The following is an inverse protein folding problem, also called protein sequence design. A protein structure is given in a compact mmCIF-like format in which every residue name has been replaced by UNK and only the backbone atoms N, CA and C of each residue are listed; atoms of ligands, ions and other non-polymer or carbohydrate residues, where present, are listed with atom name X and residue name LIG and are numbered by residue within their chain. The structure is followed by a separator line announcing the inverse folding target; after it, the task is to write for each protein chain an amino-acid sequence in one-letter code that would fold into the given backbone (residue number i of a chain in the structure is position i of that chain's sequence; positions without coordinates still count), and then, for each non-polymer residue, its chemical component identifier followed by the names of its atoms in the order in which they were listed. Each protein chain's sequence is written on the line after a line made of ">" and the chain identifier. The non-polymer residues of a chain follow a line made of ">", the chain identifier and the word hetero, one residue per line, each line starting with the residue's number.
data_IF_299749071666
#
_entry.id   IF_299749071666
#
_cell.length_a   1.000
_cell.length_b   1.000
_cell.length_c   1.000
_cell.angle_alpha   90.00
_cell.angle_beta   90.00
_cell.angle_gamma   90.00
#
_symmetry.space_group_name_H-M   'P 1'
#
loop_
_entity.id
_entity.type
_entity.pdbx_description
1 polymer ?
#
# COMPACT_ATOMS: atom_id res chain seq x y z
N UNK A 1 10.50 -9.90 12.49
CA UNK A 1 10.21 -10.44 11.11
C UNK A 1 9.21 -11.38 11.06
N UNK A 2 9.86 -12.45 11.56
CA UNK A 2 8.48 -13.89 11.63
C UNK A 2 7.53 -13.54 12.60
N UNK A 3 7.35 -12.74 13.84
CA UNK A 3 5.75 -12.31 14.24
C UNK A 3 5.35 -11.65 13.37
N UNK A 4 5.79 -10.58 12.12
CA UNK A 4 4.49 -9.81 11.37
C UNK A 4 4.00 -10.89 10.45
N UNK A 5 5.28 -11.70 10.08
CA UNK A 5 4.48 -12.53 8.97
C UNK A 5 3.18 -13.14 9.83
N UNK A 6 3.60 -13.92 10.67
CA UNK A 6 2.94 -14.78 11.32
C UNK A 6 1.33 -14.34 11.67
N UNK A 7 1.40 -12.93 12.25
CA UNK A 7 0.15 -11.91 12.10
C UNK A 7 -0.73 -12.07 11.34
N UNK A 8 0.35 -11.63 9.65
CA UNK A 8 -0.60 -11.34 8.00
C UNK A 8 -0.66 -13.15 7.60
N UNK A 9 0.17 -13.58 7.99
CA UNK A 9 -0.64 -14.86 7.22
C UNK A 9 -1.70 -15.70 8.18
N UNK A 10 -1.98 -15.54 9.75
CA UNK A 10 -2.93 -15.76 10.41
C UNK A 10 -4.18 -14.97 9.86
N UNK A 11 -4.06 -13.58 9.77
CA UNK A 11 -5.02 -12.77 9.30
C UNK A 11 -6.08 -12.99 7.71
N UNK A 12 -5.41 -13.89 7.07
CA UNK A 12 -5.44 -13.83 5.58
C UNK A 12 -6.03 -15.53 5.80
N UNK A 13 -5.34 -16.24 6.52
CA UNK A 13 -5.97 -17.47 6.97
C UNK A 13 -7.09 -17.85 7.63
N UNK A 14 -7.25 -16.91 8.48
CA UNK A 14 -9.28 -16.64 8.91
C UNK A 14 -10.01 -16.24 8.00
N UNK A 15 -9.45 -15.25 6.96
CA UNK A 15 -10.75 -14.67 6.35
C UNK A 15 -11.24 -15.29 5.53
N UNK A 16 -9.65 -16.34 4.63
CA UNK A 16 -10.21 -17.74 3.70
C UNK A 16 -10.75 -18.24 4.73
N UNK A 17 -10.85 -18.55 5.63
CA UNK A 17 -11.88 -19.81 6.19
C UNK A 17 -13.44 -19.46 6.79
N UNK A 18 -13.17 -17.45 7.31
CA UNK A 18 -14.62 -17.40 7.08
C UNK A 18 -15.26 -17.08 5.74
N UNK A 19 -14.40 -17.23 4.56
CA UNK A 19 -15.42 -17.01 3.23
C UNK A 19 -15.55 -18.32 3.06
N UNK A 20 -15.10 -19.58 3.20
CA UNK A 20 -15.09 -20.72 3.00
C UNK A 20 -16.54 -21.08 3.77
N UNK A 21 -16.28 -21.14 5.00
CA UNK A 21 -17.84 -21.17 5.80
C UNK A 21 -18.73 -20.58 5.70
N UNK A 22 -18.99 -19.48 4.50
CA UNK A 22 -20.02 -18.36 4.46
C UNK A 22 -20.20 -19.37 3.11
N UNK A 23 -19.48 -19.88 2.24
CA UNK A 23 -19.86 -20.36 1.07
C UNK A 23 -20.34 -21.86 0.97
N UNK A 24 -19.50 -22.53 2.13
CA UNK A 24 -20.09 -23.77 2.66
C UNK A 24 -21.87 -24.09 3.35
N UNK A 25 -21.94 -22.72 4.66
CA UNK A 25 -23.34 -22.45 4.50
C UNK A 25 -24.49 -22.25 3.47
N UNK A 26 -24.08 -21.52 2.83
CA UNK A 26 -24.88 -20.85 1.86
C UNK A 26 -24.96 -22.03 0.84
N UNK A 27 -24.21 -22.68 0.37
CA UNK A 27 -24.44 -24.07 -0.48
C UNK A 27 -25.07 -25.13 0.54
N UNK A 28 -25.48 -25.31 1.75
CA UNK A 28 -26.17 -26.65 2.34
C UNK A 28 -26.95 -25.88 2.37
N UNK A 29 -27.54 -23.73 2.91
CA UNK A 29 -28.93 -23.86 3.19
C UNK A 29 -29.63 -24.03 1.44
N UNK A 30 -28.52 -23.71 0.55
CA UNK A 30 -29.61 -23.61 -0.64
C UNK A 30 -29.76 -25.22 -0.97
N UNK A 31 -29.31 -26.11 -0.36
CA UNK A 31 -29.38 -27.65 -0.50
C UNK A 31 -30.43 -28.00 0.46
N UNK A 32 -30.51 -27.72 1.30
CA UNK A 32 -31.06 -28.72 2.42
C UNK A 32 -32.39 -27.65 2.84
N UNK A 33 -32.39 -26.22 3.08
CA UNK A 33 -33.02 -25.61 3.61
C UNK A 33 -33.95 -24.80 2.91
N UNK A 34 -33.61 -23.98 1.57
CA UNK A 34 -34.66 -23.48 -0.13
C UNK A 34 -34.96 -24.62 -0.58
N UNK A 35 -34.42 -26.02 -0.43
CA UNK A 35 -35.54 -26.87 -1.36
C UNK A 35 -36.76 -27.36 -1.09
N UNK A 36 -36.67 -27.12 0.45
CA UNK A 36 -38.17 -27.23 1.17
C UNK A 36 -39.24 -26.01 0.79
N UNK A 37 -38.39 -24.55 1.01
CA UNK A 37 -39.40 -24.10 1.07
C UNK A 37 -39.86 -23.19 -0.08
N UNK A 38 -39.48 -23.38 -1.49
CA UNK A 38 -40.19 -23.21 -2.66
C UNK A 38 -39.82 -23.92 -3.96
N UNK A 39 -40.49 -24.27 -5.03
CA UNK A 39 -40.39 -25.23 -5.46
C UNK A 39 -39.35 -24.75 -6.34
N UNK A 40 -39.32 -23.71 -6.92
CA UNK A 40 -38.16 -22.81 -7.72
C UNK A 40 -36.96 -23.54 -7.36
N UNK A 41 -36.14 -23.92 -6.16
CA UNK A 41 -35.40 -24.15 -5.61
C UNK A 41 -34.95 -25.80 -5.16
N UNK A 42 -36.17 -26.66 -5.74
CA UNK A 42 -36.27 -28.40 -6.03
C UNK A 42 -35.46 -28.58 -7.27
N UNK A 43 -34.86 -27.82 -8.27
CA UNK A 43 -34.39 -27.90 -9.38
C UNK A 43 -32.52 -28.21 -8.41
N UNK A 44 -31.96 -29.45 -9.11
CA UNK A 44 -30.97 -29.86 -9.14
C UNK A 44 -29.64 -28.29 -9.00
N UNK A 45 -29.25 -28.64 -7.47
CA UNK A 45 -27.70 -27.69 -7.69
C UNK A 45 -26.50 -28.47 -7.55
N UNK A 46 -25.31 -27.57 -8.39
CA UNK A 46 -23.75 -27.90 -8.48
C UNK A 46 -23.49 -28.25 -7.26
N UNK A 47 -22.46 -29.58 -7.31
CA UNK A 47 -21.94 -29.77 -6.72
C UNK A 47 -21.02 -28.97 -6.13
N UNK A 48 -20.80 -29.06 -4.56
CA UNK A 48 -19.61 -28.00 -3.46
C UNK A 48 -18.70 -28.20 -4.59
N UNK A 49 -17.99 -29.00 -4.87
CA UNK A 49 -16.69 -29.38 -5.67
C UNK A 49 -16.81 -28.10 -6.91
N UNK A 50 -17.78 -27.67 -7.65
CA UNK A 50 -17.42 -27.22 -9.08
C UNK A 50 -17.54 -25.41 -8.22
N UNK A 51 -17.81 -24.45 -6.85
CA UNK A 51 -17.47 -23.60 -7.02
C UNK A 51 -15.76 -23.78 -6.38
N UNK A 52 -15.33 -24.76 -5.90
CA UNK A 52 -13.60 -24.61 -5.04
C UNK A 52 -13.12 -24.81 -6.73
N UNK A 53 -13.53 -25.66 -7.28
CA UNK A 53 -12.15 -26.33 -8.60
C UNK A 53 -12.21 -25.43 -9.69
N UNK A 54 -13.50 -24.60 -10.11
CA UNK A 54 -13.69 -23.97 -11.24
C UNK A 54 -13.43 -22.73 -11.08
N UNK A 55 -14.06 -22.07 -9.94
CA UNK A 55 -14.32 -20.79 -9.43
C UNK A 55 -13.54 -20.19 -7.82
N UNK A 56 -11.95 -20.63 -7.94
CA UNK A 56 -10.90 -20.52 -6.77
C UNK A 56 -10.80 -18.93 -6.92
N UNK A 57 -10.70 -18.16 -7.92
CA UNK A 57 -10.51 -16.67 -8.05
C UNK A 57 -11.90 -16.09 -7.14
N UNK A 58 -12.97 -17.13 -7.26
CA UNK A 58 -13.79 -15.76 -6.34
C UNK A 58 -13.32 -15.90 -4.97
N UNK A 59 -12.54 -16.58 -4.02
CA UNK A 59 -12.03 -16.48 -3.11
C UNK A 59 -11.30 -15.60 -2.47
N UNK A 60 -9.95 -15.47 -4.28
CA UNK A 60 -8.59 -15.11 -4.25
C UNK A 60 -9.07 -13.16 -4.56
N UNK A 61 -10.74 -12.91 -5.38
CA UNK A 61 -10.85 -12.15 -5.58
C UNK A 61 -10.95 -10.90 -4.08
N UNK A 62 -12.29 -11.80 -3.34
CA UNK A 62 -12.29 -10.83 -2.20
C UNK A 62 -10.79 -10.58 -0.89
N UNK A 63 -9.92 -11.69 -1.12
CA UNK A 63 -8.70 -11.15 -0.32
C UNK A 63 -7.43 -10.23 -0.82
N UNK A 64 -8.33 -10.41 -2.25
CA UNK A 64 -7.03 -9.08 -2.78
C UNK A 64 -7.98 -7.79 -2.56
N UNK A 65 -9.70 -7.44 -2.87
CA UNK A 65 -10.17 -6.48 -2.18
C UNK A 65 -9.91 -6.03 -0.66
N UNK A 66 -10.36 -6.92 0.21
CA UNK A 66 -9.53 -6.73 1.26
C UNK A 66 -8.17 -6.49 1.77
N UNK A 67 -7.30 -7.01 1.09
CA UNK A 67 -5.76 -6.19 0.93
C UNK A 67 -6.05 -4.86 0.42
N UNK A 68 -6.79 -5.00 -0.54
CA UNK A 68 -6.99 -2.90 -1.06
C UNK A 68 -7.46 -1.96 -0.09
N UNK A 69 -8.43 -2.45 0.56
CA UNK A 69 -9.43 -1.68 1.83
C UNK A 69 -7.98 -1.81 3.27
N UNK A 70 -6.75 -2.42 2.86
CA UNK A 70 -5.37 -2.34 4.06
C UNK A 70 -6.21 -3.04 5.35
N UNK A 71 -6.98 -4.06 5.58
CA UNK A 71 -7.43 -4.77 6.21
C UNK A 71 -6.30 -5.65 6.68
N UNK A 72 -5.02 -6.48 6.14
CA UNK A 72 -3.82 -7.05 6.56
C UNK A 72 -2.80 -5.80 6.96
N UNK A 73 -2.71 -5.06 6.56
CA UNK A 73 -1.98 -3.84 6.78
C UNK A 73 -1.68 -2.33 7.53
N UNK A 74 -2.79 -2.45 7.52
CA UNK A 74 -2.90 -1.28 8.71
C UNK A 74 -4.13 -2.18 9.85
N UNK A 75 -4.21 -1.36 11.46
CA UNK A 75 -5.40 -1.66 12.84
C UNK A 75 -6.03 -0.79 12.18
N UNK A 76 -7.22 -0.97 12.52
CA UNK A 76 -8.53 -0.13 12.49
C UNK A 76 -9.27 -0.66 14.29
N UNK A 77 -9.44 0.98 14.26
CA UNK A 77 -10.81 0.49 15.40
C UNK A 77 -11.98 -0.43 14.75
N UNK A 78 -12.77 -1.66 16.17
CA UNK A 78 -13.39 -2.24 15.60
C UNK A 78 -14.54 -1.95 14.44
N UNK A 79 -15.06 -0.58 15.31
CA UNK A 79 -16.20 -0.15 13.70
C UNK A 79 -15.72 0.35 12.99
N UNK A 80 -14.56 0.71 12.51
CA UNK A 80 -14.30 1.27 10.92
C UNK A 80 -13.91 -0.21 10.23
N UNK A 81 -13.02 -0.80 11.42
CA UNK A 81 -13.00 -2.39 10.44
C UNK A 81 -13.81 -3.32 10.01
N UNK A 82 -14.73 -3.07 10.76
CA UNK A 82 -16.28 -4.03 10.71
C UNK A 82 -16.66 -3.39 8.96
N UNK A 83 -17.13 -1.92 9.07
CA UNK A 83 -17.48 -0.97 7.92
C UNK A 83 -16.24 -1.71 6.99
N UNK A 84 -15.07 -1.89 6.78
CA UNK A 84 -14.24 -1.80 5.48
C UNK A 84 -14.22 -3.32 5.32
N UNK A 85 -14.61 -4.17 6.18
CA UNK A 85 -15.15 -5.76 5.93
C UNK A 85 -16.29 -5.71 5.23
N UNK A 86 -17.09 -5.29 5.73
CA UNK A 86 -18.29 -5.46 5.13
C UNK A 86 -18.63 -4.51 3.75
N UNK A 87 -17.73 -3.22 3.31
CA UNK A 87 -17.42 -2.37 2.25
C UNK A 87 -17.01 -3.68 1.39
N UNK A 88 -15.53 -3.94 1.50
CA UNK A 88 -15.22 -5.13 0.88
C UNK A 88 -15.35 -6.30 0.19
N UNK A 89 -16.44 -7.02 0.95
CA UNK A 89 -17.24 -7.67 0.80
C UNK A 89 -17.98 -7.69 -0.33
N UNK A 90 -19.34 -6.17 -0.30
CA UNK A 90 -20.00 -6.26 -0.68
C UNK A 90 -19.50 -5.66 -2.38
N UNK A 91 -18.38 -5.28 -2.45
CA UNK A 91 -17.36 -4.32 -3.96
C UNK A 91 -17.40 -5.96 -4.20
N UNK A 92 -16.78 -6.94 -3.28
CA UNK A 92 -16.16 -8.31 -4.13
C UNK A 92 -17.27 -9.02 -4.69
N UNK A 93 -18.32 -9.21 -4.06
CA UNK A 93 -19.97 -9.97 -4.28
C UNK A 93 -20.13 -9.08 -5.60
N UNK A 94 -20.25 -7.49 -5.75
CA UNK A 94 -20.62 -7.11 -6.65
C UNK A 94 -19.63 -7.49 -7.83
N UNK A 95 -18.37 -7.54 -8.22
CA UNK A 95 -17.34 -7.74 -9.24
C UNK A 95 -17.81 -9.19 -9.69
N UNK A 96 -17.98 -10.58 -8.90
CA UNK A 96 -18.26 -11.68 -8.59
C UNK A 96 -19.85 -11.99 -9.75
N UNK A 97 -20.92 -10.99 -9.21
CA UNK A 97 -21.74 -11.09 -9.91
C UNK A 97 -21.83 -10.84 -10.95
N UNK A 98 -21.15 -9.29 -11.54
CA UNK A 98 -20.75 -9.15 -12.59
C UNK A 98 -20.26 -10.06 -13.71
N UNK A 99 -19.44 -10.71 -13.16
CA UNK A 99 -18.13 -11.63 -14.04
C UNK A 99 -18.91 -12.98 -14.37
N UNK A 100 -20.02 -13.16 -13.21
CA UNK A 100 -21.00 -14.44 -13.25
C UNK A 100 -21.60 -14.02 -14.48
N UNK A 101 -22.33 -13.04 -14.62
CA UNK A 101 -23.15 -12.47 -15.51
C UNK A 101 -22.70 -12.19 -16.90
N UNK A 102 -21.21 -11.79 -16.49
CA UNK A 102 -20.94 -11.50 -18.24
C UNK A 102 -20.21 -12.39 -19.15
N UNK A 103 -19.51 -13.16 -18.10
CA UNK A 103 -19.02 -14.61 -19.03
C UNK A 103 -20.16 -16.12 -18.49
N UNK A 104 -21.44 -15.44 -18.72
CA UNK A 104 -22.31 -16.21 -18.83
C UNK A 104 -22.21 -17.86 -17.73
N UNK A 105 -21.24 -17.63 -16.93
CA UNK A 105 -20.89 -18.14 -16.01
C UNK A 105 -22.32 -19.29 -14.92
N UNK A 106 -23.47 -18.26 -15.24
CA UNK A 106 -24.69 -18.58 -14.52
C UNK A 106 -24.99 -19.84 -14.89
N UNK A 107 -24.90 -20.59 -16.08
CA UNK A 107 -25.24 -21.95 -16.49
C UNK A 107 -24.70 -22.86 -15.41
N UNK A 108 -22.87 -22.45 -14.64
CA UNK A 108 -22.81 -23.55 -14.15
C UNK A 108 -22.67 -22.99 -12.51
N UNK A 109 -23.24 -22.17 -12.10
CA UNK A 109 -22.84 -21.91 -10.26
C UNK A 109 -24.24 -21.10 -10.45
N UNK A 110 -24.76 -21.33 -9.07
CA UNK A 110 -26.07 -21.19 -8.53
C UNK A 110 -26.19 -19.51 -8.23
N UNK A 111 -26.58 -18.49 -8.78
CA UNK A 111 -26.32 -17.25 -8.02
C UNK A 111 -26.85 -17.31 -6.73
N UNK A 112 -27.79 -18.06 -6.34
CA UNK A 112 -28.79 -17.76 -4.89
C UNK A 112 -27.54 -18.29 -3.87
N UNK A 113 -26.71 -19.33 -4.03
CA UNK A 113 -25.78 -19.39 -3.56
C UNK A 113 -24.40 -18.48 -3.03
N UNK A 114 -23.81 -17.27 -3.76
CA UNK A 114 -23.40 -16.45 -4.45
C UNK A 114 -23.80 -15.39 -3.47
N UNK A 115 -25.54 -15.51 -3.68
CA UNK A 115 -25.68 -13.98 -2.61
C UNK A 115 -26.01 -14.86 -1.29
N UNK A 116 -26.41 -16.08 -0.72
CA UNK A 116 -26.27 -16.26 0.49
C UNK A 116 -24.97 -16.07 1.16
N UNK A 117 -23.84 -16.59 0.40
CA UNK A 117 -22.89 -16.54 0.67
C UNK A 117 -22.07 -15.06 1.03
N UNK A 118 -22.54 -13.90 0.21
CA UNK A 118 -21.83 -12.70 0.48
C UNK A 118 -23.09 -12.37 1.91
N UNK A 119 -24.06 -12.64 1.78
CA UNK A 119 -24.98 -12.45 3.14
C UNK A 119 -24.26 -12.75 4.59
N UNK A 120 -24.00 -14.06 4.57
CA UNK A 120 -23.81 -14.92 5.48
C UNK A 120 -22.31 -14.12 6.15
N UNK A 121 -21.43 -14.00 4.58
CA UNK A 121 -20.21 -13.39 4.89
C UNK A 121 -19.89 -12.38 6.01
N UNK A 122 -20.88 -11.21 5.81
CA UNK A 122 -21.09 -10.08 6.36
C UNK A 122 -21.04 -10.02 7.96
N UNK A 123 -21.49 -11.33 8.51
CA UNK A 123 -21.36 -11.88 9.77
C UNK A 123 -20.26 -12.57 9.91
N UNK A 124 -20.00 -13.64 9.35
CA UNK A 124 -18.72 -14.47 9.49
C UNK A 124 -17.34 -13.94 9.24
N UNK A 125 -17.46 -12.99 8.40
CA UNK A 125 -15.63 -11.97 8.64
C UNK A 125 -15.40 -11.29 9.51
N UNK A 126 -16.49 -10.38 10.27
CA UNK A 126 -16.13 -9.86 11.51
C UNK A 126 -15.68 -10.95 12.71
N UNK A 127 -16.86 -12.04 13.10
CA UNK A 127 -16.51 -13.02 13.74
C UNK A 127 -15.19 -13.84 13.69
N UNK A 128 -14.96 -14.29 12.29
CA UNK A 128 -13.55 -14.68 12.53
C UNK A 128 -12.40 -13.80 12.74
N UNK A 129 -12.47 -12.64 12.18
CA UNK A 129 -11.84 -11.49 12.78
C UNK A 129 -11.68 -10.65 14.49
N UNK A 130 -12.47 -10.94 14.85
CA UNK A 130 -12.51 -11.58 16.32
C UNK A 130 -11.75 -12.19 16.97
N UNK A 131 -11.78 -13.76 16.51
CA UNK A 131 -11.07 -14.91 16.70
C UNK A 131 -9.60 -14.55 16.79
N UNK A 132 -9.43 -14.36 15.93
CA UNK A 132 -7.94 -14.38 15.43
C UNK A 132 -7.06 -13.42 16.07
N UNK A 133 -7.42 -12.06 16.15
CA UNK A 133 -7.77 -11.14 17.18
C UNK A 133 -7.08 -11.26 18.61
N UNK A 134 -8.03 -12.16 19.27
CA UNK A 134 -7.79 -12.89 20.19
C UNK A 134 -7.07 -13.80 20.29
N UNK A 135 -6.94 -14.93 19.79
CA UNK A 135 -5.75 -15.82 19.52
C UNK A 135 -4.78 -15.38 19.68
N UNK A 136 -4.07 -14.08 18.44
CA UNK A 136 -3.05 -13.47 17.77
C UNK A 136 -2.59 -12.80 19.37
N UNK A 137 -3.25 -12.47 19.91
CA UNK A 137 -2.92 -11.25 21.52
C UNK A 137 -2.63 -12.19 22.67
N UNK A 138 -3.31 -13.16 22.80
CA UNK A 138 -2.88 -14.32 23.50
C UNK A 138 -1.77 -14.98 23.47
N UNK A 139 -1.00 -15.15 22.13
CA UNK A 139 0.24 -15.44 21.76
C UNK A 139 1.44 -14.42 21.19
N UNK A 140 0.64 -13.10 21.98
CA UNK A 140 1.60 -11.91 22.23
C UNK A 140 2.33 -11.39 20.78
N UNK A 141 1.73 -11.81 19.64
CA UNK A 141 1.68 -11.65 17.86
C UNK A 141 1.42 -10.13 18.11
N UNK A 142 -0.21 -9.76 18.02
CA UNK A 142 -1.06 -8.67 17.89
C UNK A 142 -0.65 -7.61 18.94
N UNK A 143 0.18 -7.71 19.74
CA UNK A 143 0.65 -6.56 20.14
C UNK A 143 1.52 -5.80 19.88
N UNK A 144 1.83 -4.12 19.61
CA UNK A 144 2.88 -3.52 19.10
C UNK A 144 2.83 -2.22 20.22
N UNK A 145 4.12 -2.13 20.64
CA UNK A 145 4.56 -1.14 21.66
C UNK A 145 4.78 0.48 20.66
N UNK A 146 4.05 1.43 21.60
CA UNK A 146 3.50 2.49 20.75
C UNK A 146 4.46 3.78 21.49
N UNK A 147 5.18 4.47 20.84
CA UNK A 147 5.37 5.80 21.90
C UNK A 147 4.32 7.00 21.44
N UNK A 148 4.05 7.90 22.20
CA UNK A 148 3.10 8.92 21.61
C UNK A 148 4.32 10.12 21.97
N UNK A 149 4.31 11.07 20.80
CA UNK A 149 5.67 12.41 20.78
C UNK A 149 4.76 13.39 21.24
N UNK A 150 4.38 13.85 21.98
CA UNK A 150 3.63 15.21 23.10
C UNK A 150 2.54 14.66 23.66
N UNK A 151 3.73 15.03 25.15
CA UNK A 151 2.03 15.10 26.81
C UNK A 151 1.31 16.15 26.37
N UNK A 152 1.04 16.75 25.47
CA UNK A 152 -0.17 18.03 25.16
C UNK A 152 -1.57 17.50 25.58
N UNK A 153 -2.61 18.05 25.44
CA UNK A 153 -4.14 17.58 25.34
C UNK A 153 -4.37 16.41 24.44
N UNK A 154 -4.02 16.72 23.34
CA UNK A 154 -3.75 15.89 21.83
C UNK A 154 -2.82 14.47 22.24
N UNK A 155 -2.14 14.42 23.05
CA UNK A 155 -1.33 13.09 23.07
C UNK A 155 -2.14 12.64 24.19
N UNK A 156 -2.65 12.95 25.19
CA UNK A 156 -3.92 12.60 26.40
C UNK A 156 -5.58 11.62 26.02
N UNK A 157 -5.69 12.70 24.73
CA UNK A 157 -6.84 12.23 23.92
C UNK A 157 -6.54 10.74 23.23
N UNK A 158 -5.53 11.24 22.94
CA UNK A 158 -5.01 9.98 21.56
C UNK A 158 -4.91 8.66 22.84
N UNK A 159 -4.12 8.68 24.34
CA UNK A 159 -4.41 7.84 24.61
C UNK A 159 -5.29 6.98 25.16
N UNK A 160 -6.19 8.15 25.94
CA UNK A 160 -7.78 7.02 25.84
C UNK A 160 -8.49 6.39 24.65
N UNK A 161 -8.10 6.94 23.14
CA UNK A 161 -8.39 6.23 22.71
C UNK A 161 -7.87 5.07 22.21
N UNK A 162 -6.87 5.11 22.20
CA UNK A 162 -5.77 3.96 22.24
C UNK A 162 -6.20 2.72 23.40
N UNK A 163 -6.10 2.87 24.49
CA UNK A 163 -7.16 2.31 25.52
C UNK A 163 -8.28 1.89 25.55
N UNK A 164 -9.22 2.94 25.20
CA UNK A 164 -10.58 2.54 24.82
C UNK A 164 -10.87 1.24 23.82
N UNK A 165 -9.64 1.41 22.92
CA UNK A 165 -9.86 0.44 21.78
C UNK A 165 -8.43 -0.87 21.57
N UNK A 166 -8.98 -1.34 22.54
CA UNK A 166 -7.67 -2.59 23.12
C UNK A 166 -7.27 -3.70 21.67
N UNK A 167 -8.90 -3.55 20.91
CA UNK A 167 -8.75 -4.22 19.50
C UNK A 167 -7.24 -3.99 17.94
N UNK A 168 -7.01 -2.95 18.38
CA UNK A 168 -5.81 -2.10 17.57
C UNK A 168 -4.56 -2.66 18.00
N UNK A 169 -4.60 -3.64 19.15
CA UNK A 169 -3.31 -4.34 19.41
C UNK A 169 -2.16 -3.15 19.47
N UNK A 170 -2.20 -1.75 19.75
CA UNK A 170 -1.65 -0.84 20.44
C UNK A 170 -1.40 -0.77 22.04
N UNK A 171 0.02 -1.05 22.41
CA UNK A 171 0.33 -1.02 23.85
C UNK A 171 1.79 0.44 23.99
N UNK A 172 0.78 1.51 24.81
CA UNK A 172 1.52 2.47 24.39
C UNK A 172 2.64 2.80 25.88
N UNK A 173 3.80 2.73 25.25
CA UNK A 173 4.90 2.61 26.67
C UNK A 173 5.37 3.70 27.25
N UNK A 174 5.13 4.93 26.57
CA UNK A 174 5.66 6.48 26.95
C UNK A 174 5.09 7.62 26.22
N UNK A 175 5.19 8.58 26.86
CA UNK A 175 5.58 9.71 26.19
C UNK A 175 6.97 10.46 25.90
N UNK A 176 7.24 11.45 24.80
CA UNK A 176 8.12 11.72 25.25
C UNK A 176 7.80 13.60 24.67
N UNK A 177 8.26 14.33 25.47
CA UNK A 177 7.78 16.02 24.98
C UNK A 177 9.21 16.39 25.47
N UNK A 178 9.24 17.50 24.49
CA UNK A 178 10.21 19.04 24.64
C UNK A 178 10.23 19.42 25.84
N UNK A 179 9.00 19.68 26.75
CA UNK A 179 8.95 20.71 27.66
C UNK A 179 9.37 19.71 28.98
N UNK A 180 9.88 20.36 29.78
CA UNK A 180 11.15 20.13 31.02
C UNK A 180 10.18 19.76 31.62
N UNK A 181 9.54 20.51 31.95
CA UNK A 181 8.44 20.83 33.02
C UNK A 181 7.21 19.95 33.08
N UNK A 182 7.11 18.67 31.90
CA UNK A 182 6.12 17.72 32.13
C UNK A 182 7.16 16.44 32.18
N UNK A 183 8.56 16.49 32.29
CA UNK A 183 9.36 15.06 32.42
C UNK A 183 8.90 14.28 34.14
N UNK A 184 8.50 12.76 33.80
CA UNK A 184 8.22 11.77 35.26
C UNK A 184 6.87 12.63 35.10
N UNK A 185 6.14 13.53 34.79
CA UNK A 185 4.61 13.38 34.53
C UNK A 185 4.25 11.69 34.50
N UNK A 186 2.83 11.53 35.26
CA UNK A 186 2.22 10.39 34.53
C UNK A 186 0.97 10.66 33.80
N UNK A 187 0.32 10.26 33.21
CA UNK A 187 -0.69 10.66 31.77
C UNK A 187 -0.94 9.31 32.11
N UNK A 188 -2.49 8.79 32.58
CA UNK A 188 -3.18 8.12 32.92
C UNK A 188 -2.43 6.27 32.71
N UNK A 189 -1.60 7.09 33.97
CA UNK A 189 -0.40 5.77 34.56
C UNK A 189 0.44 5.53 33.09
N UNK A 190 0.74 6.03 32.10
CA UNK A 190 1.79 6.46 31.38
C UNK A 190 3.06 7.64 31.93
N UNK A 191 3.99 6.68 31.58
CA UNK A 191 5.15 7.96 32.10
C UNK A 191 5.37 9.10 30.26
N UNK A 192 5.76 10.32 30.90
CA UNK A 192 6.38 10.95 30.32
C UNK A 192 8.30 10.90 30.39
N UNK A 193 8.36 9.65 29.33
CA UNK A 193 10.30 9.15 29.97
C UNK A 193 11.35 10.11 29.65
N UNK A 194 11.00 11.17 28.81
CA UNK A 194 12.07 11.80 28.67
C UNK A 194 11.90 12.55 27.06
N UNK A 195 12.87 13.32 26.40
CA UNK A 195 13.12 14.34 25.36
C UNK A 195 12.80 13.55 24.09
N UNK A 196 12.45 14.67 23.28
CA UNK A 196 12.27 14.15 22.02
C UNK A 196 13.31 13.20 20.99
N UNK A 197 14.63 14.19 21.40
CA UNK A 197 15.82 13.96 21.34
C UNK A 197 16.25 12.07 21.26
N UNK A 198 15.94 12.12 22.31
CA UNK A 198 16.37 10.14 22.96
C UNK A 198 15.39 9.48 22.67
N UNK A 199 14.50 9.73 21.56
CA UNK A 199 14.08 8.61 21.07
C UNK A 199 14.38 7.32 20.75
N UNK A 200 15.92 7.06 20.20
CA UNK A 200 16.58 5.86 19.38
C UNK A 200 16.72 5.48 20.89
N UNK A 201 16.84 5.84 22.02
CA UNK A 201 17.39 4.91 22.77
C UNK A 201 16.12 4.37 23.77
N UNK A 202 14.58 5.05 23.54
CA UNK A 202 13.87 4.67 23.95
C UNK A 202 13.27 3.39 23.45
N UNK A 203 13.60 3.77 22.01
CA UNK A 203 13.04 2.86 20.97
C UNK A 203 13.24 1.29 21.01
N UNK A 204 15.04 0.95 21.33
CA UNK A 204 16.05 -0.11 21.57
C UNK A 204 15.34 -0.75 22.79
N UNK A 205 15.20 -0.22 24.10
CA UNK A 205 14.84 -0.16 25.08
C UNK A 205 13.64 -0.69 25.69
N UNK A 206 12.46 -0.02 24.74
CA UNK A 206 11.21 -0.64 24.90
C UNK A 206 10.88 -1.66 23.81
N UNK A 207 11.63 -1.64 22.62
CA UNK A 207 11.06 -2.09 21.77
C UNK A 207 9.91 -1.64 20.92
N UNK A 208 9.84 -0.55 20.88
CA UNK A 208 8.52 0.33 20.22
C UNK A 208 9.01 -0.29 18.62
N UNK A 209 7.66 -0.24 18.18
CA UNK A 209 7.59 -0.88 16.98
C UNK A 209 7.14 0.89 16.05
N UNK A 210 6.08 1.38 16.63
CA UNK A 210 5.08 3.00 16.18
C UNK A 210 5.44 3.79 16.69
N UNK A 211 5.15 4.94 16.34
CA UNK A 211 5.53 6.40 17.37
C UNK A 211 4.31 7.13 16.53
N UNK A 212 3.54 7.81 17.32
CA UNK A 212 2.39 8.96 16.98
C UNK A 212 3.13 10.08 17.28
N UNK A 213 3.18 11.30 16.69
CA UNK A 213 3.39 12.34 16.67
C UNK A 213 1.82 13.03 16.79
N UNK A 214 1.61 13.69 18.23
CA UNK A 214 0.61 14.16 18.60
C UNK A 214 0.90 16.04 19.84
N UNK A 215 1.44 16.31 18.64
CA UNK A 215 1.95 17.81 18.42
C UNK A 215 1.18 18.54 17.28
N UNK A 216 0.21 18.73 17.73
CA UNK A 216 -0.83 19.91 16.72
C UNK A 216 -0.18 20.84 16.76
N UNK A 217 -0.22 21.58 15.58
CA UNK A 217 0.52 23.43 15.47
C UNK A 217 1.70 22.82 15.14
N UNK A 218 2.60 22.06 15.45
CA UNK A 218 4.18 22.31 15.45
C UNK A 218 4.81 22.87 14.06
N UNK A 219 5.90 24.04 13.75
CA UNK A 219 5.99 24.42 12.61
C UNK A 219 6.74 23.14 11.80
N UNK A 220 6.55 23.30 10.32
CA UNK A 220 6.87 22.13 9.49
C UNK A 220 8.31 21.77 9.42
N UNK A 221 9.18 22.88 9.85
CA UNK A 221 10.97 22.63 10.19
C UNK A 221 10.69 21.50 11.22
N UNK A 222 10.13 21.66 12.45
CA UNK A 222 10.62 20.80 13.66
C UNK A 222 9.46 19.49 13.49
N UNK A 223 8.24 19.26 12.92
CA UNK A 223 7.86 18.09 12.02
C UNK A 223 8.69 17.41 11.46
N UNK A 224 9.74 17.76 10.44
CA UNK A 224 10.31 17.15 9.76
C UNK A 224 11.67 16.89 10.73
N UNK A 225 12.12 17.41 11.12
CA UNK A 225 13.11 17.32 12.54
C UNK A 225 12.58 15.88 13.42
N UNK A 226 11.74 16.02 13.74
CA UNK A 226 11.10 14.83 14.26
C UNK A 226 10.14 13.55 13.59
N UNK A 227 10.14 13.83 12.43
CA UNK A 227 10.23 12.57 11.89
C UNK A 227 11.35 12.32 11.19
N UNK A 228 12.52 12.51 11.01
CA UNK A 228 14.09 12.47 10.70
C UNK A 228 14.65 11.78 12.04
N UNK A 229 14.93 12.26 12.93
CA UNK A 229 14.69 11.39 14.24
C UNK A 229 13.75 9.83 14.25
N UNK A 230 12.76 9.67 13.63
CA UNK A 230 11.88 8.33 13.56
C UNK A 230 12.46 7.51 12.66
N UNK A 231 13.47 8.06 11.55
CA UNK A 231 13.45 7.57 10.20
C UNK A 231 14.77 6.33 10.50
N UNK A 232 14.36 5.37 10.24
CA UNK A 232 15.31 4.18 10.08
C UNK A 232 15.13 3.51 11.61
N UNK A 233 14.73 3.82 12.33
CA UNK A 233 14.11 3.49 13.81
C UNK A 233 12.90 2.73 14.06
N UNK A 234 12.34 3.54 13.81
CA UNK A 234 10.67 2.85 13.61
C UNK A 234 10.12 2.14 13.12
N UNK A 235 9.24 1.44 12.68
CA UNK A 235 8.56 0.59 11.71
C UNK A 235 7.50 1.91 11.02
N UNK A 236 7.12 2.31 11.69
CA UNK A 236 5.37 3.19 11.15
C UNK A 236 5.38 4.69 12.25
N UNK A 237 5.50 5.49 11.30
CA UNK A 237 4.88 7.18 12.39
C UNK A 237 3.34 7.41 11.61
N UNK A 238 2.46 7.87 13.10
CA UNK A 238 1.27 8.31 12.75
C UNK A 238 1.71 9.68 12.71
N UNK A 239 1.02 10.58 12.04
CA UNK A 239 0.97 12.10 12.43
C UNK A 239 -0.77 12.54 12.78
N UNK A 240 -0.80 13.20 13.73
CA UNK A 240 -1.89 14.19 13.85
C UNK A 240 -1.92 15.98 13.82
N UNK A 241 -2.46 15.92 12.90
CA UNK A 241 -2.69 17.29 11.76
C UNK A 241 -3.11 18.66 12.95
N UNK A 242 -2.71 19.88 12.59
CA UNK A 242 -3.34 20.80 13.03
C UNK A 242 -4.29 21.11 11.97
N UNK A 243 -6.08 21.35 12.91
CA UNK A 243 -7.00 21.33 12.11
C UNK A 243 -7.75 22.74 11.96
N UNK A 244 -6.76 23.77 12.03
CA UNK A 244 -6.84 25.51 11.42
C UNK A 244 -6.46 25.76 10.73
N UNK A 245 -7.45 25.87 9.66
CA UNK A 245 -6.91 26.23 8.07
C UNK A 245 -6.34 25.64 7.20
N UNK A 246 -6.83 24.24 7.21
CA UNK A 246 -6.62 23.51 5.72
C UNK A 246 -8.01 22.69 5.35
N UNK A 247 -8.11 23.88 4.20
CA UNK A 247 -8.81 23.33 2.54
C UNK A 247 -8.53 22.55 1.94
N UNK A 248 -8.83 21.71 2.17
CA UNK A 248 -9.04 19.83 1.11
C UNK A 248 -8.26 20.20 -0.49
N UNK A 249 -7.27 19.97 -0.22
CA UNK A 249 -6.30 19.65 -1.70
C UNK A 249 -5.21 18.29 -1.61
N UNK A 250 -5.66 17.04 -1.78
CA UNK A 250 -5.00 16.45 -1.73
C UNK A 250 -4.48 15.28 -0.87
N UNK A 251 -4.63 15.24 0.17
CA UNK A 251 -4.50 14.61 1.64
C UNK A 251 -5.62 13.51 1.81
N UNK A 252 -5.07 12.51 1.91
CA UNK A 252 -6.11 11.00 2.04
C UNK A 252 -6.27 10.94 3.61
N UNK A 253 -7.61 11.76 4.56
CA UNK A 253 -8.19 12.19 5.29
C UNK A 253 -8.63 10.31 5.81
N UNK A 254 -7.76 9.73 7.12
CA UNK A 254 -8.52 8.85 8.02
C UNK A 254 -8.90 8.84 8.96
N UNK A 255 -10.30 8.49 9.36
CA UNK A 255 -10.83 9.24 10.52
C UNK A 255 -10.91 7.76 11.17
N UNK A 256 -10.22 8.39 12.29
CA UNK A 256 -10.29 7.28 14.00
C UNK A 256 -10.90 7.63 14.97
N UNK A 257 -11.94 7.59 15.10
CA UNK A 257 -12.72 7.91 16.27
C UNK A 257 -13.39 9.44 16.16
N UNK A 258 -13.08 10.37 15.13
CA UNK A 258 -13.14 12.02 15.19
C UNK A 258 -11.77 12.40 15.58
N UNK A 259 -11.01 11.42 15.09
CA UNK A 259 -9.79 12.62 14.97
C UNK A 259 -9.12 12.22 13.20
N UNK A 260 -8.49 13.00 12.46
CA UNK A 260 -8.20 13.07 11.43
C UNK A 260 -6.78 12.30 12.11
N UNK A 261 -6.33 10.88 10.95
CA UNK A 261 -4.71 10.74 11.12
C UNK A 261 -4.27 10.96 9.82
N UNK A 262 -3.40 11.11 9.44
CA UNK A 262 -2.39 11.26 8.12
C UNK A 262 -1.19 10.53 8.24
N UNK A 263 -1.15 9.64 7.75
CA UNK A 263 -0.48 8.25 7.27
C UNK A 263 0.80 8.32 6.45
N UNK A 264 2.01 8.42 6.93
CA UNK A 264 3.05 8.99 5.42
C UNK A 264 3.41 7.34 5.45
N UNK A 265 3.03 6.50 4.60
CA UNK A 265 3.46 5.35 4.81
C UNK A 265 5.05 5.37 3.53
N UNK A 266 5.97 5.52 3.67
CA UNK A 266 7.49 4.77 3.03
C UNK A 266 7.48 3.84 2.15
N UNK A 267 5.69 3.50 1.52
CA UNK A 267 5.51 2.12 0.60
C UNK A 267 6.25 1.63 -0.73
N UNK A 268 6.74 3.10 -1.04
CA UNK A 268 7.44 2.63 -2.15
C UNK A 268 9.02 2.04 -1.94
N UNK A 269 9.78 2.02 -0.77
CA UNK A 269 10.98 1.52 -0.19
C UNK A 269 10.57 -0.02 0.33
N UNK A 270 9.57 -0.49 0.72
CA UNK A 270 9.10 -1.78 0.80
C UNK A 270 9.44 -2.63 -0.09
N UNK A 271 10.50 -3.14 0.31
CA UNK A 271 11.07 -4.65 -0.55
C UNK A 271 9.76 -5.22 -1.62
N UNK A 272 8.63 -5.56 -1.12
CA UNK A 272 6.97 -6.02 -1.69
C UNK A 272 6.50 -5.02 -3.07
N UNK A 273 6.84 -4.06 -2.53
CA UNK A 273 6.63 -2.85 -3.58
C UNK A 273 7.58 -3.06 -4.91
N UNK A 274 8.48 -2.87 -3.71
CA UNK A 274 9.88 -2.74 -5.28
C UNK A 274 9.46 -3.78 -6.21
N UNK A 275 9.69 -5.19 -5.61
CA UNK A 275 8.83 -6.10 -6.27
C UNK A 275 7.87 -6.14 -7.07
N UNK A 276 6.90 -5.82 -6.81
CA UNK A 276 5.86 -5.82 -7.46
C UNK A 276 5.65 -4.48 -8.41
N UNK A 277 5.80 -3.78 -8.67
CA UNK A 277 6.68 -2.80 -9.27
C UNK A 277 7.53 -3.12 -10.60
N UNK A 278 8.08 -4.13 -9.97
CA UNK A 278 9.24 -4.44 -11.11
C UNK A 278 8.06 -5.88 -11.89
N UNK A 279 7.86 -6.23 -11.27
CA UNK A 279 6.89 -7.22 -12.08
C UNK A 279 5.88 -6.47 -13.33
N UNK A 280 5.28 -5.21 -12.39
CA UNK A 280 4.44 -4.63 -13.56
C UNK A 280 5.27 -4.08 -14.78
N UNK A 281 6.55 -3.64 -14.33
CA UNK A 281 7.59 -3.13 -15.48
C UNK A 281 7.75 -3.99 -16.11
N UNK A 282 7.88 -5.29 -15.88
CA UNK A 282 8.30 -6.04 -16.72
C UNK A 282 7.30 -6.50 -17.75
N UNK A 283 6.31 -7.15 -17.51
CA UNK A 283 5.10 -7.56 -18.39
C UNK A 283 4.29 -6.32 -19.08
N UNK A 284 4.19 -4.73 -18.46
CA UNK A 284 3.93 -3.61 -19.76
C UNK A 284 5.23 -3.25 -20.44
N UNK A 285 6.34 -3.54 -20.51
CA UNK A 285 7.62 -2.92 -20.88
C UNK A 285 7.72 -4.19 -22.05
N UNK A 286 7.63 -5.36 -21.83
CA UNK A 286 7.58 -6.34 -22.57
C UNK A 286 6.40 -6.66 -23.67
N UNK A 287 5.39 -5.78 -23.26
CA UNK A 287 3.64 -6.03 -23.87
C UNK A 287 4.16 -4.83 -24.98
N UNK A 288 4.83 -3.07 -24.45
CA UNK A 288 4.80 -2.41 -25.23
C UNK A 288 6.27 -2.73 -26.05
N UNK A 289 7.08 -3.47 -25.73
CA UNK A 289 7.89 -3.51 -27.08
C UNK A 289 7.64 -4.05 -28.06
N UNK A 290 6.90 -5.73 -27.59
CA UNK A 290 6.04 -6.59 -28.50
C UNK A 290 5.42 -5.37 -29.38
N UNK A 291 4.42 -5.03 -29.00
CA UNK A 291 3.75 -4.10 -29.73
C UNK A 291 4.26 -2.90 -30.42
N UNK A 292 5.00 -2.21 -30.28
CA UNK A 292 5.77 -1.46 -31.20
C UNK A 292 7.18 -2.17 -31.94
N UNK A 293 7.14 -3.06 -31.88
CA UNK A 293 8.79 -3.56 -32.65
C UNK A 293 8.68 -3.98 -34.04
N UNK A 294 7.15 -3.89 -34.69
CA UNK A 294 7.21 -3.99 -36.25
C UNK A 294 7.67 -2.36 -36.57
N UNK A 295 7.02 -1.28 -35.60
CA UNK A 295 7.24 0.35 -36.15
C UNK A 295 8.62 0.42 -35.75
N UNK A 296 9.29 0.08 -34.70
CA UNK A 296 11.00 0.31 -34.40
C UNK A 296 11.77 -0.86 -35.26
N UNK A 297 11.26 -1.34 -35.92
CA UNK A 297 12.26 -2.29 -36.96
C UNK A 297 11.77 -1.75 -38.10
N UNK A 298 11.20 -0.72 -38.34
CA UNK A 298 10.67 -0.10 -39.82
C UNK A 298 11.20 0.88 -39.99
N UNK A 299 11.96 1.71 -38.47
CA UNK A 299 12.10 2.78 -38.30
C UNK A 299 14.08 2.73 -38.38
N UNK A 300 14.24 1.47 -37.95
CA UNK A 300 15.44 1.05 -37.81
C UNK A 300 16.22 0.69 -38.95
N UNK A 301 15.45 -0.23 -40.24
CA UNK A 301 15.91 0.30 -41.36
C UNK A 301 15.72 1.17 -42.21
N UNK A 302 15.27 2.39 -42.30
CA UNK A 302 15.13 4.17 -42.71
C UNK A 302 16.14 4.47 -42.00
N UNK A 303 16.52 4.21 -41.19
CA UNK A 303 17.94 4.99 -40.43
C UNK A 303 19.27 4.20 -41.17
N UNK A 304 19.37 2.85 -40.78
CA UNK A 304 20.13 1.96 -41.96
C UNK A 304 20.67 2.48 -43.22
N UNK A 305 19.30 2.82 -43.92
CA UNK A 305 19.34 3.45 -45.52
C UNK A 305 19.87 4.53 -45.24
N UNK A 306 19.82 5.52 -45.04
CA UNK A 306 19.84 6.61 -44.83
C UNK A 306 21.34 7.36 -44.36
N UNK A 307 22.12 6.60 -43.81
CA UNK A 307 23.46 6.33 -43.09
C UNK A 307 24.13 5.57 -42.49
N UNK A 308 24.98 4.99 -42.70
CA UNK A 308 25.85 3.83 -42.21
C UNK A 308 26.13 4.04 -41.08
N UNK A 309 25.76 3.16 -40.24
CA UNK A 309 26.27 2.37 -38.76
C UNK A 309 25.24 2.13 -38.48
N UNK A 310 25.12 1.77 -37.09
CA UNK A 310 23.87 1.08 -35.96
C UNK A 310 22.63 2.12 -35.99
N UNK A 311 21.67 1.52 -35.87
CA UNK A 311 20.19 2.65 -35.97
C UNK A 311 19.84 2.74 -34.16
N UNK A 312 20.31 2.09 -33.21
CA UNK A 312 20.14 2.31 -32.00
C UNK A 312 21.42 2.97 -31.52
N UNK A 313 21.14 4.12 -30.84
CA UNK A 313 22.56 4.63 -30.00
C UNK A 313 22.40 4.87 -28.80
N UNK A 314 23.30 4.58 -27.77
CA UNK A 314 23.29 4.56 -26.37
C UNK A 314 24.06 5.68 -25.61
N UNK A 315 22.84 6.45 -24.89
CA UNK A 315 23.22 7.80 -24.10
C UNK A 315 23.51 7.45 -23.00
N UNK A 316 24.41 7.91 -22.01
CA UNK A 316 24.84 7.65 -20.79
C UNK A 316 23.59 8.99 -20.06
N UNK A 317 22.88 8.33 -19.39
CA UNK A 317 22.24 9.40 -18.34
C UNK A 317 22.67 9.11 -16.68
N UNK A 318 21.66 10.58 -16.05
CA UNK A 318 22.26 9.83 -14.54
C UNK A 318 21.33 9.55 -14.13
N UNK A 319 21.26 8.09 -13.10
CA UNK A 319 20.29 7.31 -12.30
C UNK A 319 20.41 8.37 -10.29
N UNK A 320 19.55 7.57 -9.86
CA UNK A 320 19.86 7.62 -8.44
C UNK A 320 21.75 7.46 -7.32
N UNK A 321 21.59 8.40 -7.36
CA UNK A 321 22.98 8.33 -6.05
C UNK A 321 24.51 8.29 -7.30
N UNK A 322 23.52 9.41 -7.82
CA UNK A 322 24.86 9.76 -9.09
C UNK A 322 25.56 8.40 -9.77
N UNK A 323 25.24 7.37 -9.98
CA UNK A 323 25.44 5.65 -10.61
C UNK A 323 24.76 6.59 -12.40
N UNK A 324 25.30 5.93 -13.36
CA UNK A 324 24.86 6.41 -14.84
C UNK A 324 24.44 5.06 -15.09
N UNK A 325 23.50 5.10 -16.04
CA UNK A 325 22.46 4.13 -17.52
C UNK A 325 22.67 4.69 -18.73
N UNK A 326 22.79 3.38 -19.79
CA UNK A 326 23.05 3.55 -20.81
C UNK A 326 21.06 3.88 -21.24
N UNK A 327 20.37 5.11 -21.93
CA UNK A 327 19.50 5.26 -22.70
C UNK A 327 19.72 4.80 -24.00
N UNK A 328 18.93 3.69 -24.16
CA UNK A 328 18.86 3.63 -25.98
C UNK A 328 17.62 4.36 -26.69
N UNK A 329 17.92 5.36 -27.66
CA UNK A 329 17.22 5.92 -28.36
C UNK A 329 17.04 5.58 -30.19
N UNK A 330 16.75 5.67 -31.21
CA UNK A 330 16.76 5.96 -31.83
C UNK A 330 18.12 7.04 -32.65
N UNK A 331 18.93 6.79 -33.54
CA UNK A 331 19.72 7.17 -34.02
C UNK A 331 19.38 8.30 -34.69
N UNK A 332 19.55 9.87 -34.47
CA UNK A 332 18.53 10.89 -35.28
C UNK A 332 20.07 11.63 -35.80
N UNK A 333 21.14 11.85 -35.58
CA UNK A 333 22.52 12.25 -35.70
C UNK A 333 23.51 11.24 -36.77
N UNK A 334 23.88 12.32 -37.66
CA UNK A 334 25.08 11.37 -38.43
C UNK A 334 26.54 11.32 -37.96
N UNK A 335 27.11 10.58 -38.27
CA UNK A 335 28.51 9.77 -37.21
C UNK A 335 29.27 10.77 -37.45
N UNK A 336 29.31 11.42 -38.24
CA UNK A 336 30.20 12.73 -38.41
C UNK A 336 30.22 13.93 -37.31
N UNK A 337 28.85 14.05 -36.96
CA UNK A 337 28.53 15.33 -36.28
C UNK A 337 28.84 15.55 -34.75
N UNK A 338 29.36 14.06 -34.16
CA UNK A 338 30.17 13.77 -33.03
C UNK A 338 31.32 14.75 -32.73
N UNK A 339 32.11 14.37 -34.02
CA UNK A 339 33.26 15.23 -34.22
C UNK A 339 33.29 16.43 -34.72
N UNK A 340 32.28 16.87 -35.79
CA UNK A 340 31.80 18.19 -35.31
C UNK A 340 31.71 18.98 -34.58
N UNK A 341 30.82 18.67 -33.76
CA UNK A 341 30.32 19.20 -32.48
C UNK A 341 31.57 19.52 -31.34
N UNK A 342 32.03 17.84 -31.07
CA UNK A 342 33.45 18.49 -30.37
C UNK A 342 34.78 19.44 -30.85
N UNK A 343 34.83 19.90 -32.18
CA UNK A 343 35.69 20.57 -32.71
C UNK A 343 35.29 22.11 -32.46
N UNK A 344 33.61 22.50 -32.42
CA UNK A 344 32.75 23.55 -32.63
C UNK A 344 32.66 23.91 -31.24
N UNK A 345 32.89 23.44 -29.81
CA UNK A 345 32.62 23.01 -28.57
C UNK A 345 34.31 23.48 -28.46
N UNK A 346 35.69 22.96 -28.59
CA UNK A 346 36.70 23.52 -28.87
C UNK A 346 37.09 24.69 -28.95
N UNK A 347 36.71 25.01 -30.23
CA UNK A 347 36.38 26.46 -30.74
C UNK A 347 35.49 27.74 -30.07
N UNK A 348 34.58 27.38 -29.65
CA UNK A 348 33.46 27.76 -28.90
C UNK A 348 33.26 28.03 -27.06
N UNK A 349 33.69 28.54 -26.18
CA UNK A 349 33.89 28.30 -24.78
C UNK A 349 32.72 28.90 -24.75
N UNK A 350 31.69 29.67 -24.95
CA UNK A 350 30.59 29.77 -24.58
C UNK A 350 29.41 28.71 -24.76
N UNK A 351 29.56 27.62 -25.93
CA UNK A 351 28.24 26.92 -26.46
C UNK A 351 29.29 25.85 -25.18
N UNK A 352 30.26 25.81 -25.19
CA UNK A 352 30.75 24.72 -24.33
C UNK A 352 29.89 24.60 -22.64
N UNK A 353 30.12 25.83 -22.18
CA UNK A 353 28.93 25.79 -20.96
C UNK A 353 27.27 25.98 -21.52
N UNK A 354 27.12 25.86 -22.09
CA UNK A 354 25.44 26.20 -22.73
C UNK A 354 25.13 24.53 -22.92
N UNK A 355 26.00 23.41 -23.28
CA UNK A 355 26.24 22.32 -23.54
C UNK A 355 26.31 21.49 -22.48
N UNK A 356 26.92 22.09 -21.26
CA UNK A 356 27.48 21.22 -20.01
C UNK A 356 26.14 21.82 -18.96
N UNK A 357 25.02 22.55 -19.47
CA UNK A 357 24.28 22.57 -18.82
C UNK A 357 22.80 22.20 -19.00
N UNK A 358 22.76 22.15 -20.34
CA UNK A 358 21.45 21.72 -21.24
C UNK A 358 21.05 20.90 -22.21
N UNK A 359 22.76 20.48 -22.31
CA UNK A 359 23.34 19.13 -23.44
C UNK A 359 22.37 19.71 -24.79
N UNK A 360 22.68 20.77 -24.88
CA UNK A 360 21.48 21.82 -26.07
C UNK A 360 21.81 22.68 -26.10
N UNK A 361 22.86 23.08 -27.70
CA UNK A 361 23.33 24.64 -27.93
C UNK A 361 21.68 25.56 -29.02
N UNK A 362 21.63 26.48 -28.34
CA UNK A 362 21.05 27.96 -28.71
C UNK A 362 20.72 28.64 -29.88
N UNK A 363 22.14 28.65 -30.20
CA UNK A 363 22.43 29.85 -31.20
C UNK A 363 22.93 29.64 -32.52
N UNK A 364 23.73 28.47 -32.48
CA UNK A 364 23.96 27.70 -33.56
C UNK A 364 24.11 26.83 -33.70
N UNK A 365 23.96 25.69 -33.69
CA UNK A 365 23.57 23.80 -34.05
C UNK A 365 24.89 23.82 -35.06
N UNK A 366 26.22 23.38 -35.12
CA UNK A 366 26.98 23.06 -35.99
C UNK A 366 26.68 21.25 -36.92
N UNK A 367 25.06 20.42 -36.24
CA UNK A 367 24.72 19.69 -36.46
C UNK A 367 23.83 19.84 -37.73
#
# INVERSE_FOLDING_TARGET
>A
MFRKTLCLLSLIAFDIAALFSSLFLAYLTRKYVLFYIHPAFRMWTFPFSTYLVNYPYFIGLWVIILAYERLYSKRFAMGEEVKRLWKGATISFLIIMALTFAARISMDVSRTVIVLSWALSLFLLPVFRLMVKKILNKVGCWQRNMLILGAGRTGEMVLGRIKKNKNMGYEPVGFLDGDKAKLGRTIEGIKVLGKLSEIKSWVKEKKVGDVVIAMPGISREKLLEVVGLCEGVVDEIRVIPDMFGLATVGVKAEDLDGILLFDMEWNLAKPHNIFVKRVIDIILSSLAIAISSPLMLFISIKIRHGSKGPAIFAQKRLWKEEATFNFLKFRSMYLDEEEKLKRFLKENPQARKEWEKFAKIKSADPR
#
